data_IF_330191147748
#
_entry.id   IF_330191147748
#
_cell.length_a   1.000
_cell.length_b   1.000
_cell.length_c   1.000
_cell.angle_alpha   90.00
_cell.angle_beta   90.00
_cell.angle_gamma   90.00
#
_symmetry.space_group_name_H-M   'P 1'
#
loop_
_entity.id
_entity.type
_entity.pdbx_description
1 polymer ?
#
# COMPACT_ATOMS: atom_id res chain seq x y z
N UNK A 1 -10.56 -19.85 7.42
CA UNK A 1 -9.37 -19.92 8.57
C UNK A 1 -9.55 -21.08 9.94
N UNK A 2 -10.64 -21.06 10.44
CA UNK A 2 -10.83 -21.83 11.59
C UNK A 2 -10.65 -23.38 11.22
N UNK A 3 -11.48 -23.53 9.99
CA UNK A 3 -11.43 -25.09 9.21
C UNK A 3 -10.09 -25.31 8.92
N UNK A 4 -9.32 -24.88 8.41
CA UNK A 4 -7.37 -24.81 8.12
C UNK A 4 -7.11 -25.22 9.40
N UNK A 5 -6.65 -24.39 10.51
CA UNK A 5 -7.02 -24.59 12.09
C UNK A 5 -7.11 -25.90 12.54
N UNK A 6 -8.39 -26.30 12.41
CA UNK A 6 -8.93 -28.08 12.98
C UNK A 6 -7.97 -28.98 12.22
N UNK A 7 -7.46 -28.15 10.76
CA UNK A 7 -6.67 -29.49 10.63
C UNK A 7 -5.23 -29.77 10.52
N UNK A 8 -4.88 -28.19 10.76
CA UNK A 8 -3.23 -28.32 11.36
C UNK A 8 -3.53 -28.62 12.64
N UNK A 9 -4.35 -28.28 13.58
CA UNK A 9 -3.87 -28.81 15.14
C UNK A 9 -4.66 -29.74 15.37
N UNK A 10 -6.25 -29.99 14.72
CA UNK A 10 -6.71 -31.19 15.36
C UNK A 10 -6.23 -32.98 14.29
N UNK A 11 -6.16 -32.45 13.05
CA UNK A 11 -5.72 -33.45 12.40
C UNK A 11 -4.19 -33.75 12.28
N UNK A 12 -3.25 -32.86 12.51
CA UNK A 12 -1.89 -33.09 12.25
C UNK A 12 -1.23 -32.65 10.87
N UNK A 13 -2.12 -32.29 9.83
CA UNK A 13 -2.30 -31.65 8.47
C UNK A 13 -0.68 -30.76 8.38
N UNK A 14 0.25 -30.85 7.39
CA UNK A 14 1.49 -29.77 7.19
C UNK A 14 0.83 -28.90 6.57
N UNK A 15 1.45 -27.39 7.06
CA UNK A 15 1.32 -26.47 6.50
C UNK A 15 1.14 -26.23 4.92
N UNK A 16 1.75 -27.50 4.20
CA UNK A 16 2.33 -27.28 2.80
C UNK A 16 1.37 -27.87 2.15
N UNK A 17 0.25 -28.90 2.98
CA UNK A 17 -0.30 -29.70 2.49
C UNK A 17 -1.55 -29.18 1.26
N UNK A 18 -1.87 -29.70 0.03
CA UNK A 18 -2.51 -29.42 -1.03
C UNK A 18 -4.00 -28.28 -0.56
N UNK A 19 -4.49 -29.33 0.31
CA UNK A 19 -5.60 -29.01 0.58
C UNK A 19 -5.71 -27.49 1.53
N UNK A 20 -4.86 -27.46 1.88
CA UNK A 20 -4.36 -26.39 3.42
C UNK A 20 -4.22 -25.02 2.62
N UNK A 21 -3.20 -25.36 1.80
CA UNK A 21 -2.66 -24.04 0.80
C UNK A 21 -3.37 -23.68 -0.19
N UNK A 22 -4.76 -24.83 -0.84
CA UNK A 22 -5.61 -24.07 -2.12
C UNK A 22 -6.64 -23.19 -1.14
N UNK A 23 -6.74 -23.65 0.24
CA UNK A 23 -7.87 -22.89 1.00
C UNK A 23 -7.12 -21.31 1.52
N UNK A 24 -6.04 -21.76 1.66
CA UNK A 24 -5.15 -19.76 2.51
C UNK A 24 -5.16 -18.89 0.82
N UNK A 25 -4.48 -19.59 -0.05
CA UNK A 25 -4.38 -19.15 -1.06
C UNK A 25 -5.13 -18.48 -1.93
N UNK A 26 -6.65 -18.88 -2.03
CA UNK A 26 -7.72 -17.64 -2.70
C UNK A 26 -7.50 -16.15 -1.87
N UNK A 27 -7.48 -16.34 -0.80
CA UNK A 27 -7.65 -15.00 -0.27
C UNK A 27 -5.70 -14.42 0.30
N UNK A 28 -4.80 -15.04 0.02
CA UNK A 28 -3.47 -14.87 0.61
C UNK A 28 -3.73 -14.97 1.84
N UNK A 29 -4.61 -15.78 2.58
CA UNK A 29 -4.75 -16.20 3.98
C UNK A 29 -3.56 -16.82 4.45
N UNK A 30 -3.72 -16.43 5.95
CA UNK A 30 -2.99 -17.48 6.89
C UNK A 30 -3.37 -18.02 8.04
N UNK A 31 -3.05 -19.11 8.19
CA UNK A 31 -3.62 -20.14 9.88
C UNK A 31 -3.98 -19.05 11.08
N UNK A 32 -3.39 -18.18 11.14
CA UNK A 32 -3.68 -16.91 12.03
C UNK A 32 -4.80 -16.77 12.53
N UNK A 33 -5.38 -16.65 13.66
CA UNK A 33 -6.52 -16.07 13.99
C UNK A 33 -6.27 -14.54 14.75
N UNK A 34 -6.53 -13.69 14.28
CA UNK A 34 -6.34 -12.52 14.86
C UNK A 34 -7.12 -11.82 16.04
N UNK A 35 -6.54 -11.00 16.91
CA UNK A 35 -7.70 -10.41 17.87
C UNK A 35 -8.58 -9.96 17.14
N UNK A 36 -8.52 -9.10 16.27
CA UNK A 36 -9.54 -7.85 15.94
C UNK A 36 -10.69 -9.29 14.74
N UNK A 37 -10.29 -10.60 14.38
CA UNK A 37 -10.79 -11.69 13.83
C UNK A 37 -12.23 -11.98 15.03
N UNK A 38 -11.25 -12.04 16.06
CA UNK A 38 -12.05 -13.19 17.11
C UNK A 38 -13.66 -11.70 17.62
N UNK A 39 -12.93 -10.04 17.52
CA UNK A 39 -13.96 -9.17 18.38
C UNK A 39 -14.85 -8.78 17.43
N UNK A 40 -14.58 -9.09 16.14
CA UNK A 40 -14.95 -7.78 15.09
C UNK A 40 -16.05 -9.24 14.07
N UNK A 41 -15.95 -10.20 14.36
CA UNK A 41 -16.21 -11.45 13.49
C UNK A 41 -18.18 -11.54 14.20
N UNK A 42 -18.28 -11.71 15.68
CA UNK A 42 -19.42 -11.86 15.90
C UNK A 42 -20.51 -10.57 15.77
N UNK A 43 -19.85 -9.62 15.61
CA UNK A 43 -20.08 -7.90 14.96
C UNK A 43 -20.93 -8.50 13.74
N UNK A 44 -20.37 -9.05 12.89
CA UNK A 44 -20.39 -9.28 11.35
C UNK A 44 -19.64 -8.51 10.26
N UNK A 45 -18.73 -7.74 11.14
CA UNK A 45 -17.75 -6.89 10.64
C UNK A 45 -16.25 -7.84 10.12
N UNK A 46 -16.55 -7.55 8.85
CA UNK A 46 -14.76 -8.23 8.33
C UNK A 46 -13.85 -6.85 8.87
N UNK A 47 -13.24 -7.59 9.04
CA UNK A 47 -11.75 -6.24 9.39
C UNK A 47 -10.80 -6.09 8.34
N UNK A 48 -10.76 -7.28 7.29
CA UNK A 48 -9.66 -6.83 6.35
C UNK A 48 -10.56 -5.91 5.43
N UNK A 49 -11.77 -5.49 5.34
CA UNK A 49 -12.14 -4.22 4.51
C UNK A 49 -12.22 -2.98 5.81
N UNK A 50 -11.05 -3.04 6.68
CA UNK A 50 -11.19 -1.62 7.75
C UNK A 50 -9.98 -1.11 7.32
N UNK A 51 -9.20 -2.19 6.84
CA UNK A 51 -7.42 -1.95 6.68
C UNK A 51 -7.32 -0.89 5.31
N UNK A 52 -7.37 0.79 5.02
CA UNK A 52 -6.74 0.41 3.62
C UNK A 52 -5.57 0.14 3.54
N UNK A 53 -5.30 -0.34 1.64
CA UNK A 53 -4.41 -1.20 1.34
C UNK A 53 -2.77 0.31 1.53
N UNK A 54 -1.78 -0.03 2.70
CA UNK A 54 -1.15 0.63 2.30
C UNK A 54 0.31 0.58 1.32
N UNK A 55 0.24 0.91 0.31
CA UNK A 55 0.84 0.93 -1.11
C UNK A 55 2.35 1.13 -0.47
N UNK A 56 2.82 1.56 0.36
CA UNK A 56 4.16 2.00 0.85
C UNK A 56 4.98 0.57 1.60
N UNK A 57 3.62 0.34 2.13
CA UNK A 57 4.43 -1.23 2.68
C UNK A 57 4.46 -2.39 1.75
N UNK A 58 3.81 -1.91 0.56
CA UNK A 58 3.72 -3.44 -0.68
C UNK A 58 4.80 -2.92 -1.88
N UNK A 59 4.94 -1.29 -1.41
CA UNK A 59 6.35 -0.93 -2.53
C UNK A 59 7.43 -0.75 -1.70
N UNK A 60 8.92 -0.89 -2.21
CA UNK A 60 9.57 -0.42 -1.95
C UNK A 60 10.18 0.99 -2.19
N UNK A 61 10.63 1.73 -1.43
CA UNK A 61 10.47 3.46 -1.78
C UNK A 61 11.54 3.62 -3.06
N UNK A 62 12.72 2.64 -2.91
CA UNK A 62 13.43 2.53 -4.58
C UNK A 62 13.06 2.33 -5.52
N UNK A 63 11.82 1.38 -5.81
CA UNK A 63 10.67 1.27 -6.91
C UNK A 63 10.30 2.47 -7.16
N UNK A 64 9.16 2.65 -6.12
CA UNK A 64 8.65 4.11 -6.34
C UNK A 64 9.29 5.07 -6.91
N UNK A 65 10.28 5.32 -6.21
CA UNK A 65 11.52 6.75 -6.51
C UNK A 65 11.77 6.20 -8.04
N UNK A 66 12.21 5.03 -8.42
CA UNK A 66 12.70 4.97 -10.00
C UNK A 66 11.38 4.99 -10.90
N UNK A 67 9.92 4.60 -9.94
CA UNK A 67 8.79 4.75 -11.37
C UNK A 67 8.98 6.40 -11.46
N UNK A 68 8.79 6.99 -10.06
CA UNK A 68 8.34 8.02 -10.13
C UNK A 68 9.28 9.20 -11.05
N UNK A 69 10.39 8.82 -11.20
CA UNK A 69 11.58 9.49 -12.14
C UNK A 69 11.36 9.26 -13.33
N UNK A 70 10.90 7.55 -14.01
CA UNK A 70 10.49 7.63 -15.18
C UNK A 70 9.44 8.25 -15.98
N UNK A 71 8.06 8.74 -14.70
CA UNK A 71 7.30 9.16 -14.84
C UNK A 71 7.50 10.77 -15.34
N UNK A 72 8.46 11.62 -14.69
CA UNK A 72 8.81 12.76 -15.05
C UNK A 72 9.26 12.87 -16.25
N UNK A 73 10.40 11.79 -16.71
CA UNK A 73 11.26 11.59 -18.03
C UNK A 73 9.93 11.81 -18.68
N UNK A 74 8.97 10.80 -18.80
CA UNK A 74 7.84 11.43 -19.90
C UNK A 74 7.40 12.31 -20.07
N UNK A 75 7.36 13.31 -18.97
CA UNK A 75 6.36 14.21 -19.19
C UNK A 75 7.38 15.57 -19.59
N UNK A 76 8.88 15.81 -19.38
CA UNK A 76 9.67 16.13 -19.73
C UNK A 76 9.76 16.17 -21.81
N UNK A 77 9.66 15.06 -21.86
CA UNK A 77 9.69 14.70 -23.72
C UNK A 77 8.27 14.70 -24.10
N UNK A 78 7.05 14.76 -23.40
CA UNK A 78 5.93 15.57 -24.06
C UNK A 78 5.96 17.68 -24.34
N UNK A 79 7.03 17.88 -22.92
CA UNK A 79 7.47 19.33 -23.33
C UNK A 79 7.06 20.15 -22.12
N UNK A 80 7.07 21.18 -22.02
CA UNK A 80 7.40 21.62 -20.85
C UNK A 80 6.10 21.96 -20.10
N UNK A 81 4.90 22.09 -21.19
CA UNK A 81 3.57 22.46 -20.48
C UNK A 81 3.13 21.22 -19.53
N UNK A 82 3.34 20.02 -20.27
CA UNK A 82 2.94 18.76 -19.39
C UNK A 82 3.67 19.03 -17.83
N UNK A 83 4.92 19.38 -17.86
CA UNK A 83 5.89 19.42 -16.51
C UNK A 83 4.92 20.59 -15.76
N UNK A 84 4.60 21.43 -16.34
CA UNK A 84 4.42 22.66 -15.56
C UNK A 84 2.38 22.39 -14.96
N UNK A 85 1.82 21.47 -15.37
CA UNK A 85 0.59 21.35 -15.32
C UNK A 85 0.76 19.95 -13.88
N UNK A 86 2.09 19.03 -13.65
CA UNK A 86 2.44 18.19 -12.95
C UNK A 86 2.72 19.19 -12.10
N UNK A 87 3.58 19.76 -11.90
CA UNK A 87 3.75 20.76 -10.57
C UNK A 87 2.83 21.68 -9.97
N UNK A 88 1.81 22.10 -10.85
CA UNK A 88 0.48 22.81 -10.53
C UNK A 88 -0.37 21.96 -9.77
N UNK A 89 -0.50 20.67 -10.32
CA UNK A 89 -1.44 20.05 -9.84
C UNK A 89 -0.87 19.34 -8.40
N UNK A 90 0.52 19.02 -8.30
CA UNK A 90 0.64 18.63 -6.59
C UNK A 90 0.50 19.89 -6.06
N UNK A 91 0.94 20.74 -6.29
CA UNK A 91 0.46 22.91 -5.73
C UNK A 91 -0.57 22.69 -5.21
N UNK A 92 -1.79 21.83 -5.61
CA UNK A 92 -2.84 22.25 -5.70
C UNK A 92 -3.27 20.92 -4.29
N UNK A 93 -2.84 20.19 -4.00
CA UNK A 93 -3.00 18.65 -2.74
C UNK A 93 -3.21 20.12 -1.76
N UNK A 94 -4.02 19.76 -0.69
CA UNK A 94 -4.22 20.20 0.04
C UNK A 94 -3.47 19.26 1.33
N UNK A 95 -3.49 20.11 2.31
CA UNK A 95 -2.38 19.63 3.75
C UNK A 95 -3.43 18.32 4.09
N UNK A 96 -3.28 17.26 4.58
CA UNK A 96 -3.75 16.02 5.44
C UNK A 96 -3.30 15.85 6.56
N UNK A 97 -4.13 15.82 7.33
CA UNK A 97 -3.63 15.92 9.17
C UNK A 97 -2.21 16.89 9.10
N UNK A 98 -2.08 16.84 10.67
CA UNK A 98 -1.24 17.77 11.24
C UNK A 98 0.06 17.84 10.67
N UNK A 99 0.29 16.36 10.03
CA UNK A 99 1.70 16.12 9.59
C UNK A 99 1.56 15.53 8.46
N UNK A 100 0.59 14.70 7.62
CA UNK A 100 1.03 13.60 7.10
C UNK A 100 1.27 13.83 5.31
N UNK A 101 0.30 14.84 5.08
CA UNK A 101 0.71 15.04 4.16
C UNK A 101 0.94 16.41 4.10
N UNK A 102 1.94 17.16 3.50
CA UNK A 102 2.73 18.31 3.81
C UNK A 102 2.37 19.06 2.10
N UNK A 103 2.31 20.74 2.37
CA UNK A 103 2.19 21.33 1.35
C UNK A 103 3.57 20.89 0.18
N UNK A 104 2.78 20.83 -0.94
CA UNK A 104 4.49 20.81 -2.22
C UNK A 104 4.53 22.00 -2.74
N UNK A 105 5.75 23.30 -2.23
CA UNK A 105 6.20 24.18 -2.27
C UNK A 105 7.33 24.34 -3.73
N UNK A 106 7.71 23.22 -3.52
CA UNK A 106 8.64 23.17 -4.53
C UNK A 106 7.89 22.30 -5.59
N UNK A 107 8.40 22.58 -7.15
CA UNK A 107 8.18 21.94 -7.97
C UNK A 107 8.80 20.39 -8.29
N UNK A 108 7.64 19.62 -8.24
CA UNK A 108 7.84 18.26 -7.77
C UNK A 108 8.84 17.44 -9.48
N UNK A 109 8.59 18.31 -10.08
CA UNK A 109 9.43 17.22 -11.29
C UNK A 109 10.82 17.53 -11.14
N UNK A 110 11.30 18.53 -10.00
CA UNK A 110 12.64 18.67 -10.36
C UNK A 110 13.44 17.86 -9.07
N UNK A 111 12.48 17.62 -8.24
CA UNK A 111 12.82 16.19 -6.86
C UNK A 111 13.94 16.97 -6.44
N UNK A 112 14.13 17.90 -6.27
CA UNK A 112 15.44 18.69 -5.60
C UNK A 112 14.65 18.34 -3.79
N UNK A 113 15.59 18.18 -3.07
CA UNK A 113 15.88 18.32 -1.68
C UNK A 113 14.86 16.69 -1.24
N UNK A 114 14.20 16.19 -1.82
CA UNK A 114 13.28 15.43 -1.40
C UNK A 114 13.82 14.15 -0.22
N UNK A 115 13.67 14.31 0.77
CA UNK A 115 13.64 13.29 1.69
C UNK A 115 12.87 12.38 1.96
N UNK A 116 12.78 10.53 2.31
CA UNK A 116 12.04 9.75 1.95
C UNK A 116 11.16 9.67 1.92
N UNK A 117 10.06 10.19 3.09
CA UNK A 117 8.81 11.20 3.79
C UNK A 117 8.13 12.20 2.51
N UNK A 118 9.22 12.86 1.88
CA UNK A 118 8.61 13.29 0.53
C UNK A 118 8.24 12.86 -0.93
N UNK A 119 8.70 11.26 -0.69
CA UNK A 119 8.58 10.33 -2.18
C UNK A 119 7.24 9.55 -1.51
N UNK A 120 7.36 9.66 -0.29
CA UNK A 120 5.75 8.94 0.46
C UNK A 120 4.75 9.73 0.15
N UNK A 121 4.84 11.07 0.23
CA UNK A 121 3.44 11.87 0.19
C UNK A 121 3.37 12.30 -0.96
N UNK A 122 4.25 12.02 -2.28
CA UNK A 122 3.77 11.75 -3.85
C UNK A 122 2.85 10.35 -4.02
N UNK A 123 2.90 9.65 -3.41
CA UNK A 123 2.10 8.18 -3.83
C UNK A 123 0.36 8.68 -3.14
#
# INVERSE_FOLDING_TARGET
IQKVRSWIFGKGYSLNHDAVTARLALGSLTPTASAFSAFLFPLGVNFYSLLAVDLMHEFELGVWKSLMVHLVRMCICFGPDVVRQLDQRYRQVPTFGRSTIRSFRNNVSEMKKFAARDFEDLL
#
